data_IF_190913413651
#
_entry.id   IF_190913413651
#
_cell.length_a   1.000
_cell.length_b   1.000
_cell.length_c   1.000
_cell.angle_alpha   90.00
_cell.angle_beta   90.00
_cell.angle_gamma   90.00
#
_symmetry.space_group_name_H-M   'P 1'
#
loop_
_entity.id
_entity.type
_entity.pdbx_description
1 polymer ?
#
# COMPACT_ATOMS: atom_id res chain seq x y z
N UNK A 1 29.78 3.40 -16.46
CA UNK A 1 30.37 2.18 -15.89
C UNK A 1 29.09 1.53 -15.51
N UNK A 2 28.12 1.25 -15.34
CA UNK A 2 26.44 0.49 -15.27
C UNK A 2 26.47 -0.70 -16.15
N UNK A 3 26.41 -0.55 -17.45
CA UNK A 3 26.29 -1.12 -18.12
C UNK A 3 26.46 -2.77 -17.93
N UNK A 4 27.39 -2.88 -17.16
CA UNK A 4 28.06 -4.05 -16.67
C UNK A 4 27.18 -4.93 -15.47
N UNK A 5 26.74 -3.96 -14.62
CA UNK A 5 26.20 -4.26 -13.50
C UNK A 5 24.66 -4.99 -13.48
N UNK A 6 24.13 -4.08 -14.44
CA UNK A 6 22.50 -4.93 -15.33
C UNK A 6 22.23 -5.43 -15.56
N UNK A 7 23.32 -5.70 -16.74
CA UNK A 7 23.19 -6.98 -17.18
C UNK A 7 23.68 -7.98 -16.61
N UNK A 8 24.47 -7.82 -15.66
CA UNK A 8 24.79 -9.07 -14.28
C UNK A 8 23.70 -9.29 -13.38
N UNK A 9 22.92 -8.28 -13.16
CA UNK A 9 21.72 -8.47 -12.18
C UNK A 9 20.69 -8.90 -12.95
N UNK A 10 20.41 -8.96 -14.29
CA UNK A 10 19.92 -9.51 -15.23
C UNK A 10 20.06 -10.95 -15.72
N UNK A 11 21.01 -11.59 -15.97
CA UNK A 11 21.60 -12.68 -15.82
C UNK A 11 21.61 -13.66 -14.14
N UNK A 12 21.54 -12.98 -13.11
CA UNK A 12 20.89 -13.83 -12.20
C UNK A 12 19.68 -14.02 -12.12
N UNK A 13 19.18 -12.69 -11.92
CA UNK A 13 17.43 -12.74 -12.14
C UNK A 13 16.70 -14.55 -13.09
N UNK A 14 17.04 -14.26 -14.36
CA UNK A 14 17.31 -15.16 -15.25
C UNK A 14 17.91 -16.90 -14.73
N UNK A 15 18.57 -16.46 -14.10
CA UNK A 15 19.30 -18.08 -13.35
C UNK A 15 18.38 -18.07 -12.70
N UNK A 16 18.19 -17.59 -11.49
CA UNK A 16 16.69 -17.91 -10.79
C UNK A 16 15.74 -18.29 -11.31
N UNK A 17 15.00 -18.04 -11.99
CA UNK A 17 13.60 -17.91 -12.94
C UNK A 17 13.95 -19.68 -13.87
N UNK A 18 15.33 -19.89 -13.81
CA UNK A 18 15.25 -21.66 -14.47
C UNK A 18 15.34 -22.20 -13.69
N UNK A 19 15.59 -22.17 -12.89
CA UNK A 19 15.66 -23.46 -10.80
C UNK A 19 14.12 -23.09 -10.76
N UNK A 20 13.26 -21.88 -10.61
CA UNK A 20 12.24 -22.11 -9.77
C UNK A 20 11.24 -20.58 -11.09
N UNK A 21 10.93 -21.20 -12.09
CA UNK A 21 10.36 -20.30 -12.83
C UNK A 21 9.03 -19.65 -12.50
N UNK A 22 8.43 -20.34 -11.85
CA UNK A 22 7.32 -19.29 -10.75
C UNK A 22 7.10 -18.81 -9.53
N UNK A 23 8.45 -18.85 -9.35
CA UNK A 23 8.89 -17.72 -8.17
C UNK A 23 9.01 -15.79 -8.33
N UNK A 24 7.76 -15.48 -7.51
CA UNK A 24 7.37 -14.06 -7.51
C UNK A 24 8.26 -13.26 -7.11
N UNK A 25 9.13 -13.03 -6.71
CA UNK A 25 10.26 -12.79 -6.35
C UNK A 25 11.23 -12.69 -7.22
N UNK A 26 11.77 -13.30 -7.84
CA UNK A 26 12.84 -13.44 -8.96
C UNK A 26 11.64 -12.75 -10.38
N UNK A 27 10.62 -13.02 -10.37
CA UNK A 27 9.66 -12.12 -11.31
C UNK A 27 9.72 -10.70 -11.18
N UNK A 28 9.31 -10.12 -9.77
CA UNK A 28 9.32 -8.90 -10.13
C UNK A 28 10.52 -8.17 -9.83
N UNK A 29 12.36 -8.78 -9.39
CA UNK A 29 13.28 -8.32 -9.66
C UNK A 29 13.37 -7.80 -10.96
N UNK A 30 13.22 -8.88 -11.76
CA UNK A 30 13.35 -9.08 -13.24
C UNK A 30 12.57 -7.84 -13.85
N UNK A 31 11.69 -7.77 -13.60
CA UNK A 31 10.39 -6.60 -13.84
C UNK A 31 11.20 -4.73 -13.01
N UNK A 32 11.77 -4.92 -11.98
CA UNK A 32 12.67 -3.85 -11.50
C UNK A 32 14.00 -3.69 -12.50
N UNK A 33 14.71 -4.44 -12.57
CA UNK A 33 15.56 -4.54 -13.58
C UNK A 33 15.02 -4.09 -15.08
N UNK A 34 14.37 -4.36 -15.74
CA UNK A 34 13.78 -4.09 -16.97
C UNK A 34 13.58 -2.54 -16.61
N UNK A 35 12.47 -1.81 -16.36
CA UNK A 35 12.34 -0.75 -15.33
C UNK A 35 13.22 0.28 -15.58
N UNK A 36 14.30 -0.04 -15.01
CA UNK A 36 15.47 1.13 -15.02
C UNK A 36 15.83 0.84 -16.30
N UNK A 37 16.04 0.12 -17.23
CA UNK A 37 16.20 0.24 -18.64
C UNK A 37 15.31 0.63 -19.47
N UNK A 38 14.69 1.15 -18.75
CA UNK A 38 13.43 1.73 -19.65
C UNK A 38 12.76 0.95 -20.60
N UNK A 39 12.37 -0.25 -20.57
CA UNK A 39 12.06 -1.25 -21.25
C UNK A 39 10.53 -1.85 -20.98
N UNK A 40 9.71 -0.75 -20.41
CA UNK A 40 8.14 -0.65 -19.81
C UNK A 40 7.23 -1.76 -20.01
N UNK A 41 7.04 -1.75 -20.94
CA UNK A 41 6.27 -3.13 -21.58
C UNK A 41 6.88 -4.37 -21.12
N UNK A 42 7.98 -4.38 -21.14
CA UNK A 42 8.51 -5.76 -20.96
C UNK A 42 8.25 -6.12 -19.02
N UNK A 43 8.73 -4.93 -18.47
CA UNK A 43 8.38 -4.89 -17.07
C UNK A 43 7.59 -5.20 -16.65
N UNK A 44 6.06 -4.55 -17.34
CA UNK A 44 5.01 -5.01 -16.90
C UNK A 44 4.19 -6.17 -17.37
N UNK A 45 4.72 -7.09 -18.34
CA UNK A 45 4.57 -8.50 -18.60
C UNK A 45 5.02 -9.08 -17.33
N UNK A 46 6.15 -9.11 -17.28
CA UNK A 46 6.67 -9.60 -15.88
C UNK A 46 5.71 -9.19 -14.79
N UNK A 47 5.51 -8.35 -14.58
CA UNK A 47 4.87 -7.97 -13.55
C UNK A 47 3.43 -8.50 -13.31
N UNK A 48 2.75 -8.84 -14.01
CA UNK A 48 1.42 -9.44 -14.83
C UNK A 48 1.84 -11.19 -14.16
N UNK A 49 3.01 -11.12 -14.56
CA UNK A 49 3.42 -12.85 -14.54
C UNK A 49 3.40 -13.19 -12.77
N UNK A 50 4.09 -12.27 -12.23
CA UNK A 50 4.36 -12.20 -10.68
C UNK A 50 3.17 -12.64 -10.25
N UNK A 51 2.24 -11.14 -10.60
CA UNK A 51 1.07 -11.64 -9.75
C UNK A 51 0.11 -12.37 -9.88
N UNK A 52 0.28 -13.37 -11.35
CA UNK A 52 -0.80 -14.15 -11.62
C UNK A 52 -0.62 -15.01 -10.59
N UNK A 53 0.83 -15.62 -9.80
CA UNK A 53 1.70 -16.92 -9.30
C UNK A 53 0.80 -16.83 -7.97
N UNK A 54 0.32 -15.75 -7.14
CA UNK A 54 0.22 -15.81 -5.67
C UNK A 54 -1.19 -14.51 -5.44
N UNK A 55 -1.43 -13.95 -6.45
CA UNK A 55 -2.78 -12.73 -5.83
C UNK A 55 -3.74 -13.73 -6.26
N UNK A 56 -4.65 -14.04 -5.63
CA UNK A 56 -5.80 -14.10 -5.37
C UNK A 56 -6.08 -16.34 -5.45
N UNK A 57 -4.74 -16.43 -4.76
CA UNK A 57 -4.32 -17.95 -4.73
C UNK A 57 -4.17 -18.35 -3.07
N UNK A 58 -4.80 -18.70 -2.19
CA UNK A 58 -4.77 -18.94 -0.54
C UNK A 58 -3.94 -19.67 -0.97
N UNK A 59 -3.79 -20.74 -1.67
CA UNK A 59 -2.81 -21.89 -1.41
C UNK A 59 -1.25 -21.78 -1.63
N UNK A 60 -1.08 -20.18 -2.11
CA UNK A 60 0.56 -20.30 -2.45
C UNK A 60 0.76 -18.83 -1.09
N UNK A 61 1.73 -18.88 -0.87
CA UNK A 61 2.22 -17.70 0.41
C UNK A 61 2.73 -16.90 -0.65
N UNK A 62 2.40 -15.61 -0.19
CA UNK A 62 2.82 -14.61 -1.02
C UNK A 62 3.96 -13.90 -0.88
N UNK A 63 4.65 -13.06 -1.19
CA UNK A 63 5.70 -12.51 -1.10
C UNK A 63 5.72 -11.61 0.05
N UNK A 64 6.77 -11.51 0.79
CA UNK A 64 6.63 -10.56 2.23
C UNK A 64 6.19 -9.51 1.83
N UNK A 65 5.83 -8.48 2.98
CA UNK A 65 5.24 -7.65 3.13
C UNK A 65 6.30 -6.30 2.47
N UNK A 66 7.93 -6.31 2.93
CA UNK A 66 8.65 -5.69 1.68
C UNK A 66 8.90 -5.64 0.85
N UNK A 67 8.71 -6.75 -0.18
CA UNK A 67 8.67 -7.55 -1.51
C UNK A 67 7.21 -6.82 -1.87
N UNK A 68 6.59 -6.92 -1.53
CA UNK A 68 5.03 -6.63 -1.76
C UNK A 68 5.14 -4.90 -2.05
N UNK A 69 5.65 -4.20 -1.22
CA UNK A 69 5.78 -2.80 -0.92
C UNK A 69 6.49 -2.34 -2.49
N UNK A 70 7.64 -3.02 -2.65
CA UNK A 70 8.76 -2.83 -3.67
C UNK A 70 7.98 -3.08 -5.33
N UNK A 71 7.21 -4.00 -5.14
CA UNK A 71 6.20 -4.43 -5.94
C UNK A 71 5.15 -3.32 -6.60
N UNK A 72 4.07 -2.86 -5.67
CA UNK A 72 3.57 -1.46 -5.75
C UNK A 72 4.38 -0.56 -6.06
N UNK A 73 5.26 -0.49 -5.60
CA UNK A 73 6.61 0.93 -6.34
C UNK A 73 6.19 0.66 -7.75
N UNK A 74 6.97 -0.56 -8.08
CA UNK A 74 7.12 -0.76 -9.80
C UNK A 74 5.98 -0.65 -10.53
N UNK A 75 4.65 -1.38 -10.11
CA UNK A 75 3.10 -1.07 -10.96
C UNK A 75 3.13 0.56 -10.55
N UNK A 76 2.97 1.53 -9.89
CA UNK A 76 2.95 2.49 -9.91
C UNK A 76 3.57 3.14 -11.00
N UNK A 77 4.62 2.99 -11.19
CA UNK A 77 5.90 3.95 -11.68
C UNK A 77 5.61 3.31 -13.44
N UNK A 78 4.71 1.92 -13.38
CA UNK A 78 4.19 1.64 -14.75
C UNK A 78 2.96 1.99 -15.21
N UNK A 79 2.35 2.87 -14.63
CA UNK A 79 0.94 2.99 -14.36
C UNK A 79 -0.24 1.80 -14.46
N UNK A 80 -0.01 0.79 -13.69
CA UNK A 80 -0.73 -0.27 -13.25
C UNK A 80 -1.58 -0.30 -12.20
N UNK A 81 -2.47 0.87 -11.48
CA UNK A 81 -3.06 1.23 -10.89
C UNK A 81 -4.29 0.17 -9.93
N UNK A 82 -4.73 -0.43 -11.19
CA UNK A 82 -5.63 -1.50 -10.88
C UNK A 82 -5.07 -2.78 -9.77
N UNK A 83 -3.57 -3.51 -10.28
CA UNK A 83 -2.81 -3.90 -9.76
C UNK A 83 -2.11 -3.34 -8.31
N UNK A 84 -1.71 -2.20 -8.38
CA UNK A 84 -1.69 -1.98 -7.28
C UNK A 84 -2.13 -1.71 -5.98
N UNK A 85 -3.60 -1.22 -6.81
CA UNK A 85 -4.56 -1.11 -5.57
C UNK A 85 -4.62 -2.63 -4.89
N UNK A 86 -5.16 -3.87 -6.24
CA UNK A 86 -5.16 -5.40 -5.52
C UNK A 86 -4.26 -5.75 -4.71
N UNK A 87 -3.11 -5.36 -4.45
CA UNK A 87 -1.76 -5.47 -4.06
C UNK A 87 -1.78 -4.75 -3.00
N UNK A 88 -1.54 -3.55 -2.89
CA UNK A 88 -2.15 -2.62 -1.46
C UNK A 88 -3.59 -3.19 -0.40
N UNK A 89 -4.65 -3.92 -0.99
CA UNK A 89 -5.28 -4.54 -0.22
C UNK A 89 -4.98 -5.89 0.40
N UNK A 90 -4.09 -6.60 -0.26
CA UNK A 90 -3.40 -7.31 0.51
C UNK A 90 -2.59 -6.93 1.96
N UNK A 91 -1.83 -6.15 1.64
CA UNK A 91 -0.66 -5.91 2.73
C UNK A 91 -1.70 -4.71 3.82
N UNK A 92 -3.06 -3.80 3.47
CA UNK A 92 -3.57 -3.33 4.33
C UNK A 92 -4.71 -4.27 5.35
N UNK A 93 -4.89 -5.41 4.99
CA UNK A 93 -5.30 -6.73 5.86
C UNK A 93 -4.00 -7.32 7.02
N UNK A 94 -2.88 -6.81 6.77
CA UNK A 94 -1.86 -7.22 7.59
C UNK A 94 -1.63 -6.26 8.39
N UNK A 95 -0.97 -4.98 7.79
CA UNK A 95 -1.09 -3.85 8.55
C UNK A 95 -1.43 -2.91 8.34
N UNK A 96 -2.19 -1.97 8.37
CA UNK A 96 -3.57 -0.70 8.52
C UNK A 96 -2.44 0.11 8.83
N UNK A 97 -2.09 0.03 10.07
CA UNK A 97 -1.30 1.46 10.45
C UNK A 97 -0.14 1.62 9.95
N UNK A 98 0.19 1.79 8.78
CA UNK A 98 1.65 1.90 7.90
C UNK A 98 1.61 2.98 6.73
N UNK A 99 2.37 4.39 7.24
CA UNK A 99 2.17 5.24 6.73
C UNK A 99 2.45 5.08 5.05
N UNK A 100 3.27 4.04 4.80
CA UNK A 100 3.64 4.68 3.52
C UNK A 100 2.64 3.45 2.68
N UNK A 101 1.76 2.64 3.24
CA UNK A 101 0.80 1.90 2.49
C UNK A 101 -0.35 3.08 2.12
N UNK A 102 -0.57 3.79 3.02
CA UNK A 102 -1.93 4.50 3.02
C UNK A 102 -1.03 6.14 1.74
N UNK A 103 0.02 5.96 2.09
CA UNK A 103 0.70 7.16 0.57
C UNK A 103 0.46 6.52 -0.54
N UNK A 104 0.72 4.80 -0.63
CA UNK A 104 0.87 4.34 -2.20
C UNK A 104 -0.93 4.44 -2.48
N UNK A 105 -1.95 4.09 -1.61
CA UNK A 105 -3.25 4.38 -1.99
C UNK A 105 -3.36 5.48 -2.53
N UNK A 106 -3.22 7.02 -1.73
CA UNK A 106 -3.37 7.99 -2.35
C UNK A 106 -2.29 8.21 -3.50
N UNK A 107 -1.46 7.80 -4.28
CA UNK A 107 -0.81 7.62 -5.22
C UNK A 107 -1.83 7.35 -6.68
N UNK A 108 -2.12 5.92 -6.06
CA UNK A 108 -2.87 5.01 -6.77
C UNK A 108 -4.49 5.27 -7.45
N UNK A 109 -5.00 6.14 -6.40
CA UNK A 109 -6.11 6.64 -7.25
C UNK A 109 -6.19 8.35 -7.35
N UNK A 110 -4.94 8.90 -7.03
CA UNK A 110 -4.85 10.50 -7.70
C UNK A 110 -4.70 9.88 -9.29
N UNK A 111 -3.60 8.72 -9.72
CA UNK A 111 -3.46 8.76 -10.98
C UNK A 111 -4.12 8.36 -11.82
N UNK A 112 -4.49 7.53 -10.86
CA UNK A 112 -6.08 6.46 -11.77
C UNK A 112 -7.65 7.41 -11.84
N UNK A 113 -7.73 7.89 -12.99
CA UNK A 113 -8.91 8.35 -13.62
C UNK A 113 -9.49 7.80 -14.63
N UNK A 114 -9.42 6.68 -15.26
CA UNK A 114 -10.37 5.76 -16.04
C UNK A 114 -11.33 6.02 -15.66
N UNK A 115 -11.84 5.64 -14.78
CA UNK A 115 -13.46 5.24 -14.96
C UNK A 115 -14.40 6.84 -14.16
N UNK A 116 -13.63 7.18 -13.09
CA UNK A 116 -14.38 8.78 -12.52
C UNK A 116 -13.32 9.39 -11.85
N UNK A 117 -12.63 10.44 -12.48
CA UNK A 117 -11.91 11.38 -11.58
C UNK A 117 -12.19 11.76 -10.49
N UNK A 118 -13.38 12.36 -10.21
CA UNK A 118 -14.07 12.91 -9.19
C UNK A 118 -14.07 11.80 -8.19
N UNK A 119 -14.72 10.27 -8.31
CA UNK A 119 -14.85 9.17 -7.39
C UNK A 119 -12.90 9.11 -7.00
N UNK A 120 -11.96 8.91 -7.61
CA UNK A 120 -10.52 8.19 -7.57
C UNK A 120 -9.97 9.27 -6.92
N UNK A 121 -10.34 10.88 -7.16
CA UNK A 121 -9.91 11.61 -5.95
C UNK A 121 -10.45 12.21 -4.93
N UNK A 122 -11.81 11.78 -4.87
CA UNK A 122 -12.35 11.53 -3.30
C UNK A 122 -11.98 10.23 -2.74
N UNK A 123 -11.52 8.91 -3.07
CA UNK A 123 -10.45 7.62 -2.59
C UNK A 123 -8.94 8.76 -1.94
N UNK A 124 -8.38 9.54 -2.94
CA UNK A 124 -7.06 9.47 -2.66
C UNK A 124 -6.86 10.70 -1.54
N UNK A 125 -8.47 11.60 -1.59
CA UNK A 125 -8.19 12.51 -0.28
C UNK A 125 -8.33 11.72 1.08
N UNK A 126 -9.23 10.77 1.26
CA UNK A 126 -9.80 9.85 2.45
C UNK A 126 -8.26 9.32 2.62
N UNK A 127 -7.40 8.48 1.52
CA UNK A 127 -6.28 8.31 1.75
C UNK A 127 -5.11 8.87 2.06
N UNK A 128 -5.05 9.88 1.68
CA UNK A 128 -4.53 11.06 1.97
C UNK A 128 -4.41 11.31 3.52
N UNK A 129 -5.73 11.71 4.32
CA UNK A 129 -6.08 12.50 5.12
C UNK A 129 -5.63 10.90 6.20
N UNK A 130 -5.72 9.51 5.98
CA UNK A 130 -5.65 8.59 6.75
C UNK A 130 -4.01 8.53 6.64
N UNK A 131 -3.01 8.66 5.88
CA UNK A 131 -1.57 8.75 5.45
C UNK A 131 -0.83 9.97 6.69
N UNK A 132 -1.50 11.15 6.78
CA UNK A 132 -1.57 12.31 7.55
C UNK A 132 -1.31 12.19 8.88
N UNK A 133 -3.00 11.44 9.32
CA UNK A 133 -2.90 11.13 10.94
C UNK A 133 -2.39 10.54 11.12
N UNK A 134 -1.85 9.09 10.80
CA UNK A 134 -0.62 8.38 11.05
C UNK A 134 0.59 8.27 11.08
N UNK A 135 1.47 9.65 9.78
CA UNK A 135 2.65 10.35 10.12
C UNK A 135 2.53 11.03 10.93
N UNK A 136 2.07 12.06 12.18
CA UNK A 136 1.59 12.63 13.21
C UNK A 136 1.73 11.37 14.30
N UNK A 137 0.73 10.18 14.40
CA UNK A 137 0.70 9.34 15.40
C UNK A 137 2.10 9.11 15.45
N UNK A 138 2.85 8.54 14.68
CA UNK A 138 3.84 7.97 14.40
C UNK A 138 5.43 8.73 14.92
N UNK A 139 4.93 9.87 14.21
CA UNK A 139 6.41 10.52 14.70
C UNK A 139 7.34 10.36 13.03
N UNK A 140 6.37 9.77 12.29
CA UNK A 140 7.20 9.04 10.79
C UNK A 140 8.02 10.12 10.69
N UNK A 141 9.53 9.98 10.06
CA UNK A 141 10.32 10.53 9.55
C UNK A 141 10.90 10.63 8.45
N UNK A 142 9.50 11.15 7.72
CA UNK A 142 10.00 11.27 6.15
C UNK A 142 9.02 12.55 5.52
N UNK A 143 9.90 13.65 5.77
CA UNK A 143 9.22 14.79 4.71
C UNK A 143 9.04 15.03 3.50
N UNK A 144 10.07 14.17 2.63
CA UNK A 144 9.37 13.93 1.02
C UNK A 144 7.84 13.57 0.80
N UNK A 145 7.44 11.95 1.80
CA UNK A 145 6.48 11.41 1.72
C UNK A 145 4.86 12.62 1.81
N UNK A 146 5.56 13.22 3.19
CA UNK A 146 4.79 13.83 3.83
C UNK A 146 4.88 15.69 3.02
N UNK A 147 5.38 16.17 2.08
CA UNK A 147 5.31 17.23 1.41
C UNK A 147 4.25 16.43 -0.22
N UNK A 148 4.68 15.45 -0.56
CA UNK A 148 3.63 14.75 -1.98
C UNK A 148 2.53 14.74 -1.51
N UNK A 149 2.53 14.12 -0.21
CA UNK A 149 0.99 13.59 0.77
C UNK A 149 0.15 15.05 0.31
N UNK A 150 0.58 16.19 0.90
CA UNK A 150 0.15 17.42 1.32
C UNK A 150 -0.17 18.01 0.13
N UNK A 151 0.61 18.12 -1.12
CA UNK A 151 0.44 18.38 -2.76
C UNK A 151 -0.73 17.96 -3.10
N UNK A 152 -0.49 16.59 -3.03
CA UNK A 152 -2.01 15.81 -3.81
C UNK A 152 -3.30 16.17 -3.16
N UNK A 153 -3.22 16.56 -1.67
CA UNK A 153 -4.33 16.83 -0.85
C UNK A 153 -4.58 18.18 -1.38
N UNK A 154 -3.86 19.53 -1.69
CA UNK A 154 -3.95 21.11 -2.29
C UNK A 154 -4.18 20.54 -3.67
N UNK A 155 -3.74 19.99 -4.49
CA UNK A 155 -4.01 20.03 -6.37
C UNK A 155 -5.67 19.20 -6.10
N UNK A 156 -6.20 18.36 -5.19
CA UNK A 156 -7.62 17.83 -5.24
C UNK A 156 -8.55 18.53 -4.35
N UNK A 157 -7.97 19.88 -3.51
CA UNK A 157 -9.20 20.79 -3.02
C UNK A 157 -9.12 21.89 -3.93
N UNK A 158 -8.35 22.54 -4.41
CA UNK A 158 -8.15 23.40 -5.85
C UNK A 158 -8.82 22.76 -6.61
N UNK A 159 -9.02 21.69 -7.06
CA UNK A 159 -10.46 21.53 -8.23
C UNK A 159 -11.78 21.58 -7.74
N UNK A 160 -11.95 21.80 -6.08
CA UNK A 160 -13.39 21.80 -5.72
C UNK A 160 -13.80 20.26 -5.19
N UNK A 161 -13.13 19.16 -5.32
CA UNK A 161 -13.46 17.92 -4.99
C UNK A 161 -13.36 18.34 -3.58
N UNK A 162 -14.22 17.87 -2.18
CA UNK A 162 -14.36 16.98 -1.00
C UNK A 162 -14.68 16.32 -0.89
N UNK A 163 -14.79 15.51 0.67
CA UNK A 163 -15.41 14.79 0.98
C UNK A 163 -15.87 15.43 2.08
N UNK A 164 -17.63 14.80 1.96
CA UNK A 164 -18.72 15.20 3.04
C UNK A 164 -18.21 14.21 4.43
N UNK A 165 -17.50 14.86 5.55
CA UNK A 165 -17.38 14.20 6.89
C UNK A 165 -18.60 14.05 7.49
N UNK A 166 -19.44 13.83 6.72
CA UNK A 166 -20.54 13.24 7.40
C UNK A 166 -20.71 11.66 7.20
N UNK A 167 -19.66 11.08 6.36
CA UNK A 167 -19.56 9.42 5.97
C UNK A 167 -18.13 9.04 6.99
N UNK A 168 -17.26 9.35 7.76
CA UNK A 168 -16.04 9.29 8.22
C UNK A 168 -16.66 8.97 9.90
N UNK A 169 -17.73 9.60 9.97
CA UNK A 169 -17.93 9.77 11.68
C UNK A 169 -18.70 7.95 12.27
N UNK A 170 -18.84 6.93 11.04
CA UNK A 170 -19.69 6.22 11.24
C UNK A 170 -19.19 4.88 12.74
N UNK A 171 -17.75 5.13 13.17
CA UNK A 171 -17.39 4.05 13.75
C UNK A 171 -16.54 4.36 14.83
N UNK A 172 -16.70 5.80 15.60
CA UNK A 172 -16.49 5.86 16.89
C UNK A 172 -17.29 6.19 17.80
N UNK A 173 -18.19 4.66 18.28
CA UNK A 173 -19.05 5.28 19.24
C UNK A 173 -19.05 3.08 19.92
N UNK A 174 -18.13 3.26 20.42
CA UNK A 174 -17.93 2.44 21.54
C UNK A 174 -16.49 2.21 22.21
N UNK A 175 -16.79 3.22 22.85
CA UNK A 175 -15.55 3.33 24.14
C UNK A 175 -16.93 2.40 25.42
N UNK A 176 -17.00 1.73 25.65
CA UNK A 176 -17.57 0.68 26.89
C UNK A 176 -17.06 1.70 28.21
N UNK A 177 -17.92 2.54 28.68
CA UNK A 177 -17.66 2.73 30.15
C UNK A 177 -17.34 1.56 30.67
N UNK A 178 -16.10 1.45 31.30
CA UNK A 178 -16.22 0.07 32.14
C UNK A 178 -16.43 0.97 33.58
N UNK A 179 -17.32 0.96 34.20
CA UNK A 179 -17.79 1.59 35.59
C UNK A 179 -17.09 0.13 36.75
N UNK A 180 -16.43 0.06 37.29
CA UNK A 180 -15.80 -0.31 38.10
C UNK A 180 -16.91 -0.55 39.38
N UNK A 181 -17.46 -1.59 39.54
CA UNK A 181 -18.25 -1.75 40.71
C UNK A 181 -17.63 -2.16 42.08
N UNK A 182 -17.04 -1.61 42.73
CA UNK A 182 -16.42 -1.93 43.89
C UNK A 182 -17.90 -2.60 44.64
N UNK A 183 -17.85 -3.58 44.77
CA UNK A 183 -18.89 -4.56 45.76
C UNK A 183 -18.03 -4.49 47.16
N UNK A 184 -18.20 -3.89 48.01
CA UNK A 184 -17.61 -4.01 49.30
C UNK A 184 -18.66 -5.46 49.67
N UNK A 185 -17.78 -6.20 50.19
CA UNK A 185 -18.33 -7.40 50.45
C UNK A 185 -18.00 -6.92 52.36
N UNK A 186 -18.59 -6.77 52.98
CA UNK A 186 -18.66 -7.11 54.48
C UNK A 186 -18.40 -7.98 54.93
N UNK A 187 -17.29 -8.83 55.54
CA UNK A 187 -17.46 -9.98 56.82
C UNK A 187 -17.97 -9.46 58.17
N UNK A 188 -19.36 -10.00 58.08
CA UNK A 188 -19.68 -10.08 59.79
C UNK A 188 -18.57 -11.22 60.22
N UNK A 189 -18.10 -10.94 61.20
CA UNK A 189 -17.17 -12.01 62.70
C UNK A 189 -19.10 -12.38 63.06
N UNK A 190 -19.27 -13.91 63.03
CA UNK A 190 -19.92 -14.32 64.36
C UNK A 190 -18.82 -15.74 65.08
N UNK A 191 -18.77 -14.96 66.36
CA UNK A 191 -18.42 -15.97 67.05
C UNK A 191 -18.29 -17.66 67.44
#
# INVERSE_FOLDING_TARGET
MTDGAEQKSEEYASLALKYDPDSPVALYLLASIRLSQSRNDEAAEVCRQSLSKWLGNASVQPPTYAERISLVKILLELDMYDQALSVLETLQREDDENVELWYFYTCAYYHDTKDSKEESWKNALECAETCLKLYQKMEWDDDELRKSCEGIVETIRASGISVDKDEIDGNEEDEEDWEDSEDDVEMEDAN
#
